data_IF_972536465731
#
_entry.id   IF_972536465731
#
_cell.length_a   1.000
_cell.length_b   1.000
_cell.length_c   1.000
_cell.angle_alpha   90.00
_cell.angle_beta   90.00
_cell.angle_gamma   90.00
#
_symmetry.space_group_name_H-M   'P 1'
#
loop_
_entity.id
_entity.type
_entity.pdbx_description
1 polymer ?
#
# COMPACT_ATOMS: atom_id res chain seq x y z
N UNK A 1 65.72 39.52 -44.49
CA UNK A 1 64.50 38.88 -44.52
C UNK A 1 64.88 37.44 -44.10
N UNK A 2 65.22 37.17 -43.02
CA UNK A 2 66.19 35.91 -42.58
C UNK A 2 65.68 35.26 -41.40
N UNK A 3 65.09 34.40 -42.04
CA UNK A 3 65.31 33.22 -41.26
C UNK A 3 65.65 32.85 -39.67
N UNK A 4 64.49 31.60 -39.58
CA UNK A 4 64.32 30.12 -38.65
C UNK A 4 64.77 30.55 -37.35
N UNK A 5 63.91 29.34 -36.50
CA UNK A 5 64.32 28.07 -36.14
C UNK A 5 63.92 28.60 -33.98
N UNK A 6 63.29 27.62 -33.85
CA UNK A 6 63.58 27.30 -32.22
C UNK A 6 63.04 27.56 -31.57
N UNK A 7 61.56 26.81 -31.47
CA UNK A 7 60.77 26.98 -29.85
C UNK A 7 60.51 24.70 -29.78
N UNK A 8 61.32 24.31 -29.24
CA UNK A 8 61.76 22.87 -28.21
C UNK A 8 60.77 23.35 -27.27
N UNK A 9 60.33 22.71 -26.72
CA UNK A 9 59.93 22.35 -25.54
C UNK A 9 58.03 22.21 -25.43
N UNK A 10 57.63 20.95 -24.62
CA UNK A 10 56.27 20.32 -23.60
C UNK A 10 54.94 21.15 -24.38
N UNK A 11 54.15 19.73 -24.76
CA UNK A 11 53.20 19.16 -23.14
C UNK A 11 52.64 18.01 -24.43
N UNK A 12 52.79 16.87 -23.33
CA UNK A 12 51.33 15.82 -23.07
C UNK A 12 50.79 14.86 -24.32
N UNK A 13 51.77 13.86 -24.09
CA UNK A 13 50.84 12.46 -24.17
C UNK A 13 49.20 12.67 -24.19
N UNK A 14 48.60 12.51 -25.10
CA UNK A 14 47.36 12.23 -24.90
C UNK A 14 47.31 10.66 -25.32
N UNK A 15 47.86 9.89 -24.50
CA UNK A 15 47.43 8.66 -23.87
C UNK A 15 46.71 8.57 -22.58
N UNK A 16 45.68 7.91 -22.53
CA UNK A 16 45.03 7.11 -21.36
C UNK A 16 44.12 7.91 -20.53
N UNK A 17 43.35 8.68 -20.70
CA UNK A 17 41.75 8.74 -20.07
C UNK A 17 40.47 8.64 -20.58
N UNK A 18 40.09 7.52 -20.12
CA UNK A 18 39.92 6.52 -19.02
C UNK A 18 38.17 5.81 -19.53
N UNK A 19 38.06 3.95 -19.80
CA UNK A 19 36.87 4.26 -19.32
C UNK A 19 36.14 4.04 -18.11
N UNK A 20 34.95 5.44 -18.78
CA UNK A 20 34.61 5.70 -17.31
C UNK A 20 34.12 4.07 -16.90
N UNK A 21 34.01 3.97 -15.56
CA UNK A 21 33.42 3.19 -14.96
C UNK A 21 32.29 3.52 -14.01
N UNK A 22 31.21 3.32 -15.01
CA UNK A 22 29.67 3.51 -14.37
C UNK A 22 29.65 3.10 -13.20
N UNK A 23 29.59 4.02 -11.88
CA UNK A 23 29.61 3.87 -10.71
C UNK A 23 28.57 3.12 -10.92
N UNK A 24 28.80 1.81 -9.82
CA UNK A 24 26.97 1.00 -9.22
C UNK A 24 26.50 1.98 -9.10
N UNK A 25 24.80 2.13 -9.73
CA UNK A 25 23.82 2.55 -9.31
C UNK A 25 23.45 2.00 -7.86
N UNK A 26 23.71 2.59 -6.96
CA UNK A 26 22.99 2.30 -4.91
C UNK A 26 22.08 2.44 -5.45
N UNK A 27 20.93 1.51 -6.13
CA UNK A 27 19.85 1.49 -5.74
C UNK A 27 19.28 1.32 -4.65
N UNK A 28 19.28 2.28 -3.90
CA UNK A 28 19.10 2.90 -2.16
C UNK A 28 17.47 2.40 -2.82
N UNK A 29 16.99 0.96 -2.18
CA UNK A 29 15.70 0.96 -2.23
C UNK A 29 15.44 1.28 -1.25
N UNK A 30 14.40 2.83 -1.96
CA UNK A 30 13.57 4.06 -1.00
C UNK A 30 13.03 3.34 -0.52
N UNK A 31 12.64 3.10 1.57
CA UNK A 31 11.80 2.42 2.43
C UNK A 31 10.57 4.18 2.12
N UNK A 32 9.64 3.59 1.69
CA UNK A 32 8.30 4.13 1.84
C UNK A 32 8.44 5.18 2.67
N UNK A 33 8.92 6.29 2.71
CA UNK A 33 8.63 7.35 3.67
C UNK A 33 7.44 7.53 4.16
N UNK A 34 7.02 8.15 5.35
CA UNK A 34 6.02 7.88 6.00
C UNK A 34 4.95 9.55 5.51
N UNK A 35 4.44 9.30 5.17
CA UNK A 35 3.46 10.46 4.61
C UNK A 35 2.14 10.67 5.69
N UNK A 36 2.02 12.14 5.71
CA UNK A 36 1.31 12.53 6.81
C UNK A 36 -0.28 11.55 6.78
N UNK A 37 -0.38 10.64 6.41
CA UNK A 37 -1.31 9.72 5.59
C UNK A 37 -1.20 8.55 6.83
N UNK A 38 0.34 8.23 7.06
CA UNK A 38 0.45 7.14 7.40
C UNK A 38 0.27 6.78 8.68
N UNK A 39 -0.42 5.85 9.59
CA UNK A 39 -0.94 5.69 10.93
C UNK A 39 0.55 5.05 11.57
N UNK A 40 0.25 5.52 12.83
CA UNK A 40 1.26 5.19 14.01
C UNK A 40 1.56 4.01 14.37
N UNK A 41 0.61 3.28 14.80
CA UNK A 41 0.66 2.32 15.78
C UNK A 41 -0.98 1.93 15.06
N UNK A 42 -0.85 -0.01 15.62
CA UNK A 42 -1.77 -0.81 14.89
C UNK A 42 -3.43 -0.46 15.50
N UNK A 43 -4.31 -0.19 15.03
CA UNK A 43 -5.15 0.08 15.44
C UNK A 43 -5.76 1.62 15.53
N UNK A 44 -4.46 2.53 15.50
CA UNK A 44 -5.00 3.91 15.23
C UNK A 44 -6.05 4.53 14.45
N UNK A 45 -7.14 5.27 15.16
CA UNK A 45 -8.29 5.75 14.38
C UNK A 45 -8.30 6.26 13.49
N UNK A 46 -9.32 6.92 12.53
CA UNK A 46 -9.07 8.55 11.87
C UNK A 46 -10.07 8.45 11.00
N UNK A 47 -11.01 9.78 11.26
CA UNK A 47 -12.14 10.21 11.15
C UNK A 47 -12.30 10.86 9.44
N UNK A 48 -12.37 10.15 7.97
CA UNK A 48 -12.82 10.97 6.77
C UNK A 48 -14.38 10.45 6.41
N UNK A 49 -14.55 12.21 6.15
CA UNK A 49 -16.11 12.25 5.35
C UNK A 49 -17.35 11.81 6.43
N UNK A 50 -16.93 11.42 7.52
CA UNK A 50 -18.09 10.77 8.59
C UNK A 50 -17.70 8.91 8.75
N UNK A 51 -16.57 8.72 7.89
CA UNK A 51 -16.16 7.18 7.87
C UNK A 51 -14.99 7.01 8.89
N UNK A 52 -15.01 6.00 9.71
CA UNK A 52 -13.99 5.51 10.74
C UNK A 52 -13.08 4.63 10.06
N UNK A 53 -11.71 4.61 10.23
CA UNK A 53 -10.92 3.64 9.87
C UNK A 53 -10.18 3.55 10.88
N UNK A 54 -9.13 2.19 10.84
CA UNK A 54 -8.40 1.58 11.39
C UNK A 54 -7.06 1.45 10.37
N UNK A 55 -5.79 2.13 11.21
CA UNK A 55 -4.47 1.80 10.62
C UNK A 55 -4.19 0.21 10.59
N UNK A 56 -3.66 -0.33 9.52
CA UNK A 56 -3.17 -1.49 9.82
C UNK A 56 -1.87 -1.76 9.09
N UNK A 57 -0.38 -1.78 9.85
CA UNK A 57 0.75 -1.58 10.03
C UNK A 57 1.09 -2.92 8.92
N UNK A 58 2.19 -2.42 8.03
CA UNK A 58 3.05 -3.45 7.20
C UNK A 58 3.15 -4.73 8.33
N UNK A 59 3.47 -6.01 7.62
CA UNK A 59 3.27 -7.21 8.46
C UNK A 59 3.32 -8.47 7.50
N UNK A 60 3.12 -9.52 8.54
CA UNK A 60 2.66 -11.12 7.87
C UNK A 60 1.92 -11.41 8.72
N UNK A 61 0.95 -12.33 7.82
CA UNK A 61 0.21 -13.03 8.53
C UNK A 61 -0.26 -14.46 7.38
N UNK A 62 -0.88 -15.27 8.12
CA UNK A 62 -1.58 -16.67 7.35
C UNK A 62 -2.66 -16.42 6.58
N UNK A 63 -3.25 -16.42 6.05
CA UNK A 63 -4.46 -16.27 5.20
C UNK A 63 -5.14 -17.27 4.91
N UNK A 64 -6.45 -17.70 5.31
CA UNK A 64 -7.02 -19.23 4.81
C UNK A 64 -7.35 -20.29 5.70
N UNK A 65 -8.09 -20.91 5.69
CA UNK A 65 -8.67 -21.76 6.77
C UNK A 65 -7.63 -22.83 6.97
N UNK A 66 -7.74 -23.17 8.28
CA UNK A 66 -6.70 -24.76 8.69
C UNK A 66 -7.84 -26.03 7.68
N UNK A 67 -6.91 -27.45 7.33
CA UNK A 67 -7.37 -27.97 6.88
C UNK A 67 -8.84 -29.05 8.03
N UNK A 68 -8.54 -28.88 8.90
CA UNK A 68 -9.56 -29.45 9.79
C UNK A 68 -10.33 -28.48 10.26
N UNK A 69 -10.70 -27.15 9.66
CA UNK A 69 -11.25 -26.39 10.18
C UNK A 69 -13.27 -26.58 10.01
N UNK A 70 -13.76 -26.59 10.58
CA UNK A 70 -15.32 -26.90 10.11
C UNK A 70 -15.98 -26.02 9.13
N UNK A 71 -16.69 -26.76 7.81
CA UNK A 71 -17.36 -25.46 7.14
C UNK A 71 -16.59 -25.08 6.12
N UNK A 72 -15.11 -25.17 6.17
CA UNK A 72 -14.18 -24.68 5.22
C UNK A 72 -14.36 -25.02 4.15
N UNK A 73 -14.32 -23.97 2.89
CA UNK A 73 -14.50 -23.84 1.52
C UNK A 73 -13.19 -24.78 0.65
N UNK A 74 -13.12 -25.44 -0.39
CA UNK A 74 -11.62 -26.01 -0.92
C UNK A 74 -11.11 -24.98 -1.34
N UNK A 75 -11.67 -23.52 -1.94
CA UNK A 75 -10.69 -22.64 -2.10
C UNK A 75 -10.05 -22.02 -0.86
N UNK A 76 -10.11 -22.34 0.40
CA UNK A 76 -9.78 -21.78 1.55
C UNK A 76 -8.06 -21.96 1.95
N UNK A 77 -7.26 -22.45 0.91
CA UNK A 77 -6.08 -22.58 1.14
C UNK A 77 -5.31 -22.12 2.22
N UNK A 78 -4.79 -22.26 3.20
CA UNK A 78 -4.28 -21.38 3.68
C UNK A 78 -2.30 -20.93 2.90
N UNK A 79 -1.61 -19.31 2.91
CA UNK A 79 -1.07 -18.89 2.78
C UNK A 79 -0.39 -17.93 3.16
N UNK A 80 0.67 -17.85 3.62
CA UNK A 80 1.63 -16.28 3.96
C UNK A 80 1.75 -15.56 3.28
N UNK A 81 0.94 -14.19 3.52
CA UNK A 81 0.73 -12.97 3.05
C UNK A 81 1.68 -12.05 3.75
N UNK A 82 2.72 -11.03 2.51
CA UNK A 82 3.69 -10.38 3.30
C UNK A 82 3.34 -8.94 2.95
N UNK A 83 2.15 -8.24 3.85
CA UNK A 83 2.37 -6.33 3.43
C UNK A 83 3.43 -5.97 3.27
N UNK A 84 3.55 -5.15 2.31
CA UNK A 84 4.91 -4.43 2.06
C UNK A 84 4.89 -2.89 2.82
N UNK A 85 3.49 -2.96 3.19
CA UNK A 85 3.19 -1.13 3.61
C UNK A 85 1.49 -1.45 4.50
N UNK A 86 1.62 -0.32 4.86
CA UNK A 86 0.32 -0.21 5.88
C UNK A 86 -0.69 0.66 5.00
N UNK A 87 -1.70 0.51 5.66
CA UNK A 87 -2.90 1.35 4.78
C UNK A 87 -4.01 1.38 6.02
N UNK A 88 -5.04 2.51 5.43
CA UNK A 88 -6.36 2.38 6.04
C UNK A 88 -7.45 1.22 5.84
N UNK A 89 -7.73 0.69 6.91
CA UNK A 89 -9.42 0.27 6.63
C UNK A 89 -10.54 0.49 7.11
N UNK A 90 -11.74 0.55 6.47
CA UNK A 90 -13.32 0.63 7.28
C UNK A 90 -13.02 0.27 8.81
N UNK A 91 -13.40 0.76 9.84
CA UNK A 91 -13.41 0.07 11.40
C UNK A 91 -14.73 -1.15 10.97
N UNK A 92 -15.86 -0.68 10.46
CA UNK A 92 -17.30 -0.70 10.14
C UNK A 92 -17.03 -1.08 8.57
N UNK A 93 -18.47 -1.66 8.15
CA UNK A 93 -18.99 -2.33 6.99
C UNK A 93 -19.45 -0.75 6.57
N UNK A 94 -19.79 -0.29 5.27
CA UNK A 94 -20.28 1.08 4.77
C UNK A 94 -21.93 0.51 5.08
N UNK A 95 -22.18 1.98 5.80
CA UNK A 95 -23.55 2.05 6.28
C UNK A 95 -24.18 2.46 4.97
N UNK A 96 -25.76 2.02 4.82
CA UNK A 96 -26.59 2.23 3.42
C UNK A 96 -27.21 3.85 3.69
N UNK A 97 -27.06 4.48 5.06
CA UNK A 97 -26.62 5.84 4.90
C UNK A 97 -25.39 6.72 4.39
N UNK A 98 -24.56 6.15 4.49
CA UNK A 98 -23.04 6.32 4.19
C UNK A 98 -22.97 6.03 2.71
N UNK A 99 -23.54 4.52 1.79
CA UNK A 99 -23.66 4.91 0.96
C UNK A 99 -24.68 5.58 -0.22
N UNK A 100 -25.70 6.19 0.01
CA UNK A 100 -26.83 7.17 -0.03
C UNK A 100 -26.31 8.69 -0.29
N UNK A 101 -25.33 8.78 0.90
CA UNK A 101 -24.56 10.19 0.62
C UNK A 101 -23.36 10.22 -0.75
N UNK A 102 -23.32 9.14 -0.92
CA UNK A 102 -22.33 9.56 -1.81
C UNK A 102 -23.03 9.32 -3.57
N UNK A 103 -23.81 8.26 -3.54
CA UNK A 103 -24.56 7.56 -4.73
C UNK A 103 -25.63 8.34 -5.18
N UNK A 104 -26.37 9.28 -3.54
CA UNK A 104 -27.66 9.92 -4.17
C UNK A 104 -28.90 8.96 -3.96
N UNK A 105 -28.45 7.24 -4.17
CA UNK A 105 -29.77 6.35 -4.29
C UNK A 105 -29.11 4.76 -3.84
N UNK A 106 -30.32 4.50 -3.28
CA UNK A 106 -29.70 2.92 -2.61
C UNK A 106 -30.10 1.95 -3.85
N UNK A 107 -29.37 0.59 -4.18
CA UNK A 107 -29.15 0.00 -4.77
C UNK A 107 -30.57 -0.92 -4.92
N UNK A 108 -31.76 -0.89 -3.97
CA UNK A 108 -32.50 -1.49 -4.21
C UNK A 108 -33.41 -1.04 -2.66
N UNK A 109 -34.58 -1.63 -3.23
CA UNK A 109 -36.23 -1.47 -2.11
C UNK A 109 -35.33 -1.15 -0.73
N UNK A 110 -36.19 -0.30 0.63
CA UNK A 110 -35.66 -0.72 1.67
C UNK A 110 -36.87 -1.95 2.15
N UNK A 111 -36.42 -2.73 2.85
CA UNK A 111 -37.62 -3.82 2.88
C UNK A 111 -37.42 -3.84 4.49
N UNK A 112 -38.60 -4.14 5.38
CA UNK A 112 -39.02 -3.92 6.55
C UNK A 112 -37.79 -4.27 7.51
N UNK A 113 -36.68 -6.00 7.25
CA UNK A 113 -35.81 -5.95 7.89
C UNK A 113 -34.50 -4.84 7.76
N UNK A 114 -34.67 -4.33 6.86
CA UNK A 114 -33.39 -3.28 6.13
C UNK A 114 -33.58 -2.26 7.00
N UNK A 115 -35.26 -1.68 7.96
CA UNK A 115 -35.02 -0.84 8.43
C UNK A 115 -34.97 -0.82 10.02
N UNK A 116 -34.74 -2.05 10.38
CA UNK A 116 -34.37 -2.65 12.06
C UNK A 116 -33.25 -2.02 12.31
N UNK A 117 -33.22 -1.46 13.77
CA UNK A 117 -31.93 -0.69 14.54
C UNK A 117 -30.54 -1.81 13.91
N UNK A 118 -29.12 -1.26 14.24
CA UNK A 118 -28.45 -2.11 13.91
C UNK A 118 -27.76 -3.02 14.59
N UNK A 119 -28.35 -2.64 16.24
CA UNK A 119 -28.53 -3.77 17.30
C UNK A 119 -29.60 -5.19 17.16
N UNK A 120 -30.27 -5.01 15.74
CA UNK A 120 -31.47 -6.16 15.50
C UNK A 120 -31.62 -6.64 14.74
N UNK A 121 -30.34 -6.03 13.47
CA UNK A 121 -29.60 -7.03 12.27
C UNK A 121 -28.56 -7.95 12.22
N UNK A 122 -28.46 -8.85 13.48
CA UNK A 122 -27.84 -9.71 13.48
C UNK A 122 -28.99 -11.15 13.33
N UNK A 123 -28.57 -11.19 12.06
CA UNK A 123 -29.87 -12.82 11.65
C UNK A 123 -29.33 -13.74 11.95
N UNK A 124 -29.70 -14.86 11.70
CA UNK A 124 -28.72 -16.30 12.06
C UNK A 124 -27.60 -16.44 11.81
N UNK A 125 -26.58 -16.62 12.51
CA UNK A 125 -25.00 -16.76 12.04
C UNK A 125 -24.98 -18.07 11.34
N UNK A 126 -25.36 -17.64 10.05
CA UNK A 126 -25.52 -18.67 8.75
C UNK A 126 -24.16 -20.19 9.37
N UNK A 127 -24.75 -20.99 9.54
CA UNK A 127 -24.03 -22.29 10.27
C UNK A 127 -23.70 -23.38 9.05
#
# INVERSE_FOLDING_TARGET
>A
MAIRSRFLFMLLALDLLGCRRVAPVNVQEAEPEPSAFTGSKAGEEREVAGVKLCWCPAGKFTMGSPPNEPERRPDEGQVEVTLTRGFWMGKYEVTQGQWKRVIGRLPGELTAESLLPEADRAGPQDR
#
